data_IF_384550166038
#
_entry.id   IF_384550166038
#
_cell.length_a   1.000
_cell.length_b   1.000
_cell.length_c   1.000
_cell.angle_alpha   90.00
_cell.angle_beta   90.00
_cell.angle_gamma   90.00
#
_symmetry.space_group_name_H-M   'P 1'
#
loop_
_entity.id
_entity.type
_entity.pdbx_description
1 polymer ?
#
# COMPACT_ATOMS: atom_id res chain seq x y z
N UNK A 1 15.75 -20.93 14.43
CA UNK A 1 14.69 -20.73 15.63
C UNK A 1 15.52 -20.87 16.57
N UNK A 2 16.54 -21.64 17.08
CA UNK A 2 17.62 -22.20 18.20
C UNK A 2 18.53 -20.20 18.35
N UNK A 3 19.32 -20.04 16.68
CA UNK A 3 20.13 -18.79 17.34
C UNK A 3 19.91 -17.90 17.52
N UNK A 4 18.42 -17.42 16.80
CA UNK A 4 17.98 -16.14 17.44
C UNK A 4 17.65 -16.21 18.96
N UNK A 5 17.47 -17.03 19.61
CA UNK A 5 16.39 -17.25 20.55
C UNK A 5 17.61 -16.63 21.75
N UNK A 6 18.83 -17.73 21.81
CA UNK A 6 19.98 -17.34 22.26
C UNK A 6 20.88 -15.73 21.70
N UNK A 7 20.80 -15.41 20.56
CA UNK A 7 21.34 -14.22 20.50
C UNK A 7 20.15 -13.12 21.40
N UNK A 8 19.33 -13.21 20.90
CA UNK A 8 17.96 -12.50 22.22
C UNK A 8 18.10 -12.35 23.33
N UNK A 9 18.28 -13.67 24.10
CA UNK A 9 18.35 -13.87 25.67
C UNK A 9 19.73 -13.32 26.26
N UNK A 10 20.72 -13.39 25.16
CA UNK A 10 21.92 -12.62 25.67
C UNK A 10 22.16 -11.45 25.68
N UNK A 11 21.54 -10.86 24.45
CA UNK A 11 21.45 -9.39 24.82
C UNK A 11 20.25 -8.89 25.83
N UNK A 12 19.40 -9.26 26.16
CA UNK A 12 18.13 -8.80 27.19
C UNK A 12 19.50 -9.05 28.80
N UNK A 13 20.05 -9.94 28.99
CA UNK A 13 21.09 -10.54 29.86
C UNK A 13 21.88 -9.29 30.00
N UNK A 14 22.87 -9.24 28.98
CA UNK A 14 23.65 -8.41 28.98
C UNK A 14 23.29 -6.75 29.47
N UNK A 15 21.96 -6.12 28.95
CA UNK A 15 21.68 -5.27 29.44
C UNK A 15 21.69 -5.02 31.04
N UNK A 16 20.81 -5.95 31.72
CA UNK A 16 20.52 -5.94 33.16
C UNK A 16 21.92 -6.62 33.78
N UNK A 17 22.81 -6.83 33.07
CA UNK A 17 23.88 -7.32 34.01
C UNK A 17 24.90 -6.32 33.73
N UNK A 18 25.14 -5.68 32.88
CA UNK A 18 25.51 -4.35 32.88
C UNK A 18 25.51 -3.26 33.82
N UNK A 19 23.68 -3.32 33.26
CA UNK A 19 23.34 -2.18 34.52
C UNK A 19 23.69 -2.15 35.99
N UNK A 20 23.76 -3.77 36.40
CA UNK A 20 23.82 -4.32 37.75
C UNK A 20 25.98 -4.61 37.89
N UNK A 21 26.32 -4.83 37.24
CA UNK A 21 27.18 -5.61 37.68
C UNK A 21 28.96 -4.26 37.15
N UNK A 22 28.48 -2.97 36.82
CA UNK A 22 29.25 -2.12 36.58
C UNK A 22 29.26 -1.23 37.98
N UNK A 23 28.00 -1.05 38.68
CA UNK A 23 28.19 -0.08 39.70
C UNK A 23 29.07 -1.18 41.29
N UNK A 24 28.77 -2.31 41.08
CA UNK A 24 28.71 -3.76 42.04
C UNK A 24 30.63 -3.56 41.80
N UNK A 25 31.01 -3.76 40.55
CA UNK A 25 32.44 -3.66 40.32
C UNK A 25 33.51 -2.87 41.12
N UNK A 26 32.63 -1.83 40.72
CA UNK A 26 33.64 -0.34 41.60
C UNK A 26 32.61 -0.20 42.95
N UNK A 27 32.08 -0.77 43.89
CA UNK A 27 31.67 -0.85 45.47
C UNK A 27 30.45 0.28 45.39
N UNK A 28 29.77 0.56 44.36
CA UNK A 28 29.03 1.72 44.39
C UNK A 28 27.15 1.33 44.60
N UNK A 29 27.00 0.26 45.50
CA UNK A 29 26.12 -0.49 45.30
C UNK A 29 25.29 0.90 46.20
N UNK A 30 25.70 1.10 47.46
CA UNK A 30 24.86 1.83 48.45
C UNK A 30 24.68 3.34 47.96
N UNK A 31 25.32 3.55 47.53
CA UNK A 31 25.60 4.86 47.00
C UNK A 31 25.02 5.65 45.46
N UNK A 32 24.98 4.46 44.82
CA UNK A 32 24.38 4.86 43.47
C UNK A 32 23.03 3.27 43.15
N UNK A 33 23.38 2.17 43.23
CA UNK A 33 22.22 1.20 42.86
C UNK A 33 21.14 1.14 43.36
N UNK A 34 20.80 0.84 44.87
CA UNK A 34 20.29 1.06 46.13
C UNK A 34 19.37 2.40 45.65
N UNK A 35 19.68 3.81 45.54
CA UNK A 35 18.95 4.62 45.41
C UNK A 35 18.61 4.72 44.55
N UNK A 36 19.06 4.43 43.19
CA UNK A 36 18.64 4.32 41.33
C UNK A 36 17.10 3.04 41.50
N UNK A 37 17.44 2.16 42.31
CA UNK A 37 16.62 1.29 42.01
C UNK A 37 14.97 1.57 42.68
N UNK A 38 15.19 2.63 44.08
CA UNK A 38 14.01 3.29 44.71
C UNK A 38 13.55 4.18 44.22
N UNK A 39 14.34 5.21 43.63
CA UNK A 39 13.88 6.05 42.68
C UNK A 39 13.34 6.09 41.09
N UNK A 40 13.13 4.48 40.63
CA UNK A 40 13.14 4.12 39.58
C UNK A 40 12.12 4.35 38.31
N UNK A 41 10.83 5.60 38.84
CA UNK A 41 10.14 6.11 38.61
C UNK A 41 10.47 7.36 38.08
N UNK A 42 11.55 8.11 38.52
CA UNK A 42 11.92 9.05 38.29
C UNK A 42 12.68 9.24 37.02
N UNK A 43 12.00 8.83 35.64
CA UNK A 43 12.57 9.11 34.65
C UNK A 43 13.64 9.43 34.04
N UNK A 44 14.22 10.97 34.59
CA UNK A 44 14.74 12.07 34.32
C UNK A 44 16.50 11.89 35.40
N UNK A 45 16.26 11.02 36.65
CA UNK A 45 17.47 10.61 37.61
C UNK A 45 17.96 9.48 37.87
N UNK A 46 16.59 8.66 37.00
CA UNK A 46 17.18 6.88 37.44
C UNK A 46 17.62 6.29 35.99
N UNK A 47 18.54 5.41 36.15
CA UNK A 47 18.90 4.27 35.13
C UNK A 47 17.71 2.86 35.22
N UNK A 48 17.44 2.82 36.89
CA UNK A 48 17.17 1.85 36.90
C UNK A 48 15.44 1.48 35.89
N UNK A 49 14.84 2.48 35.46
CA UNK A 49 13.77 2.22 34.28
C UNK A 49 14.34 1.10 33.23
N UNK A 50 15.39 1.79 32.61
CA UNK A 50 16.09 1.12 31.76
C UNK A 50 16.51 -0.33 31.90
N UNK A 51 16.94 -0.77 32.68
CA UNK A 51 16.96 -2.06 33.57
C UNK A 51 15.43 -3.22 33.87
N UNK A 52 14.07 -2.45 33.72
CA UNK A 52 13.04 -2.39 34.09
C UNK A 52 12.49 -3.04 33.20
N UNK A 53 12.43 -2.17 31.97
CA UNK A 53 12.10 -2.14 30.75
C UNK A 53 12.97 -3.79 30.22
N UNK A 54 14.27 -3.95 30.26
CA UNK A 54 14.35 -5.17 29.66
C UNK A 54 14.30 -6.19 30.32
N UNK A 55 14.15 -5.88 31.66
CA UNK A 55 13.30 -7.29 32.46
C UNK A 55 11.85 -7.88 31.85
N UNK A 56 11.07 -6.48 31.43
CA UNK A 56 9.73 -6.15 31.12
C UNK A 56 9.62 -6.53 29.76
N UNK A 57 10.69 -6.36 29.13
CA UNK A 57 10.58 -7.31 27.55
C UNK A 57 10.75 -8.33 27.64
N UNK A 58 12.10 -8.86 28.07
CA UNK A 58 12.62 -10.28 28.37
C UNK A 58 11.15 -11.21 28.69
N UNK A 59 10.69 -10.65 29.75
CA UNK A 59 9.54 -11.82 30.43
C UNK A 59 8.09 -11.56 28.99
N UNK A 60 8.28 -11.08 28.39
CA UNK A 60 7.09 -10.45 27.23
C UNK A 60 7.74 -11.35 26.27
N UNK A 61 9.05 -11.87 25.81
CA UNK A 61 9.77 -12.51 24.80
C UNK A 61 9.57 -13.53 25.62
N UNK A 62 9.92 -14.33 26.42
CA UNK A 62 9.24 -16.00 27.48
C UNK A 62 7.87 -15.94 27.12
N UNK A 63 7.28 -14.80 27.49
CA UNK A 63 5.31 -14.96 27.70
C UNK A 63 5.19 -15.83 26.35
N UNK A 64 5.71 -14.97 24.97
CA UNK A 64 5.81 -15.24 23.47
C UNK A 64 6.25 -16.45 23.47
N UNK A 65 7.17 -17.09 23.88
CA UNK A 65 8.02 -18.10 23.60
C UNK A 65 6.99 -18.89 24.12
N UNK A 66 6.30 -19.28 25.40
CA UNK A 66 5.60 -20.37 25.87
C UNK A 66 4.20 -20.16 25.29
N UNK A 67 3.29 -19.15 24.81
CA UNK A 67 2.05 -19.22 24.26
C UNK A 67 2.93 -19.53 23.17
N UNK A 68 3.70 -19.35 21.91
CA UNK A 68 3.47 -19.85 20.92
C UNK A 68 3.75 -21.24 20.73
N UNK A 69 4.98 -21.59 22.12
CA UNK A 69 4.86 -23.39 22.06
C UNK A 69 3.13 -23.65 22.27
N UNK A 70 2.69 -23.24 23.01
CA UNK A 70 1.10 -23.91 23.56
C UNK A 70 0.06 -23.71 22.21
N UNK A 71 0.07 -22.50 21.69
CA UNK A 71 -0.95 -22.31 20.67
C UNK A 71 -0.12 -21.27 19.80
N UNK A 72 -0.34 -21.36 18.39
CA UNK A 72 -0.12 -20.48 17.27
C UNK A 72 -0.53 -19.31 17.52
N UNK A 73 0.37 -18.42 17.58
CA UNK A 73 -0.04 -16.59 17.81
C UNK A 73 -0.15 -16.18 15.96
N UNK A 74 -1.44 -15.42 16.54
CA UNK A 74 -2.11 -14.83 14.99
C UNK A 74 -1.44 -13.73 14.91
N UNK A 75 -2.01 -13.27 13.35
CA UNK A 75 -1.14 -12.17 12.69
C UNK A 75 -1.33 -10.97 13.45
N UNK A 76 -2.59 -10.52 14.01
CA UNK A 76 -2.54 -9.64 15.07
C UNK A 76 -2.65 -9.58 16.42
N UNK A 77 -2.09 -10.89 17.25
CA UNK A 77 -1.61 -10.79 18.24
C UNK A 77 0.23 -10.81 17.37
N UNK A 78 0.49 -10.86 16.59
CA UNK A 78 2.20 -10.32 15.80
C UNK A 78 2.21 -8.94 16.00
N UNK A 79 1.19 -8.39 15.38
CA UNK A 79 1.40 -6.51 15.20
C UNK A 79 1.07 -6.21 16.67
N UNK A 80 0.13 -6.64 17.23
CA UNK A 80 0.57 -6.13 18.76
C UNK A 80 1.50 -6.25 19.53
N UNK A 81 2.35 -7.43 19.50
CA UNK A 81 3.01 -7.93 19.96
C UNK A 81 4.74 -6.77 19.26
N UNK A 82 4.53 -6.71 18.11
CA UNK A 82 5.17 -5.61 17.17
C UNK A 82 4.71 -4.18 18.22
N UNK A 83 4.11 -3.75 18.48
CA UNK A 83 3.83 -2.45 18.73
C UNK A 83 4.48 -2.24 20.17
N UNK A 84 3.64 -3.25 21.01
CA UNK A 84 4.41 -2.96 22.49
C UNK A 84 5.83 -3.32 22.19
N UNK A 85 6.41 -4.50 21.85
CA UNK A 85 7.75 -4.16 21.97
C UNK A 85 8.49 -2.97 21.51
N UNK A 86 8.29 -2.63 20.16
CA UNK A 86 8.66 -1.03 19.67
C UNK A 86 8.65 -0.22 20.51
N UNK A 87 7.11 0.12 21.57
CA UNK A 87 7.10 1.44 22.72
C UNK A 87 8.15 1.35 23.51
N UNK A 88 8.11 -0.20 24.41
CA UNK A 88 9.46 -0.41 25.12
C UNK A 88 10.95 -0.54 24.81
N UNK A 89 10.76 -0.82 23.50
CA UNK A 89 12.28 -0.28 23.17
C UNK A 89 12.74 1.29 22.98
N UNK A 90 11.57 1.92 22.06
CA UNK A 90 11.78 3.61 22.05
C UNK A 90 11.50 4.36 23.35
N UNK A 91 11.14 3.56 24.46
CA UNK A 91 11.36 4.32 26.07
C UNK A 91 12.88 4.00 26.48
N UNK A 92 13.37 2.77 26.54
CA UNK A 92 14.81 2.22 27.22
C UNK A 92 15.82 3.44 26.16
N UNK A 93 15.44 3.46 24.94
CA UNK A 93 16.89 4.27 24.54
C UNK A 93 16.30 5.89 24.77
N UNK A 94 15.46 6.25 25.23
CA UNK A 94 15.24 7.79 25.79
C UNK A 94 16.23 8.15 26.83
N UNK A 95 16.10 7.19 28.27
CA UNK A 95 16.87 7.68 28.83
C UNK A 95 18.21 7.88 28.78
N UNK A 96 19.15 7.44 27.89
CA UNK A 96 20.54 7.29 27.61
C UNK A 96 20.72 8.29 26.68
N UNK A 97 19.41 8.59 25.85
CA UNK A 97 19.89 10.08 24.98
C UNK A 97 19.08 11.18 25.84
N UNK A 98 18.57 10.84 27.13
CA UNK A 98 18.54 12.13 27.84
C UNK A 98 19.76 12.41 28.52
N UNK A 99 20.54 11.12 29.28
CA UNK A 99 21.83 11.43 29.68
C UNK A 99 22.83 12.18 29.21
N UNK A 100 23.23 11.51 27.37
CA UNK A 100 24.43 12.65 27.12
C UNK A 100 23.35 13.65 26.23
N UNK A 101 22.44 14.32 26.79
CA UNK A 101 21.99 15.72 26.09
C UNK A 101 21.78 16.59 27.08
N UNK A 102 21.00 16.42 28.15
CA UNK A 102 20.77 17.06 29.60
C UNK A 102 21.64 17.03 30.74
N UNK A 103 22.92 17.90 30.54
CA UNK A 103 23.78 18.06 31.79
C UNK A 103 22.86 18.20 33.42
N UNK A 104 22.16 18.47 33.41
CA UNK A 104 21.48 18.57 34.76
C UNK A 104 20.37 17.80 34.94
N UNK A 105 20.29 16.25 34.17
CA UNK A 105 19.66 14.70 34.20
C UNK A 105 21.08 14.12 35.31
N UNK A 106 20.94 13.21 35.89
CA UNK A 106 21.35 12.30 36.20
C UNK A 106 22.29 12.29 37.41
N UNK A 107 22.10 13.32 38.19
CA UNK A 107 23.31 14.30 39.17
C UNK A 107 24.01 12.89 39.75
N UNK A 108 23.49 12.24 40.38
CA UNK A 108 24.20 11.02 41.05
C UNK A 108 25.10 10.29 40.03
N UNK A 109 24.88 9.96 38.41
CA UNK A 109 25.74 9.27 37.85
C UNK A 109 26.82 10.06 37.22
N UNK A 110 26.45 11.17 36.98
CA UNK A 110 27.56 12.23 37.11
C UNK A 110 28.55 13.05 37.64
N UNK A 111 28.57 12.19 38.77
CA UNK A 111 29.76 12.46 40.17
C UNK A 111 30.59 11.06 39.95
N UNK A 112 30.45 10.80 38.94
CA UNK A 112 31.33 9.76 38.84
C UNK A 112 31.94 9.62 37.72
N UNK A 113 33.42 8.72 37.62
CA UNK A 113 34.51 9.48 36.38
C UNK A 113 34.15 8.24 35.22
N UNK A 114 33.26 6.94 35.66
CA UNK A 114 33.17 6.02 34.74
C UNK A 114 31.81 5.93 33.82
N UNK A 115 30.73 7.02 34.54
CA UNK A 115 29.49 7.75 34.08
C UNK A 115 29.20 7.50 32.94
N UNK A 116 30.57 8.43 31.67
CA UNK A 116 29.66 8.49 30.31
C UNK A 116 29.99 7.15 29.40
N UNK A 117 30.76 6.07 29.86
CA UNK A 117 31.11 4.68 29.51
C UNK A 117 30.35 4.01 29.87
N UNK A 118 29.87 4.25 30.61
CA UNK A 118 28.70 2.90 31.46
C UNK A 118 27.30 3.47 30.66
N UNK A 119 27.11 4.72 30.39
CA UNK A 119 25.29 4.59 29.75
C UNK A 119 25.82 4.43 28.03
N UNK A 120 26.84 5.27 27.95
CA UNK A 120 26.98 5.05 25.95
C UNK A 120 27.04 3.89 25.82
N UNK A 121 27.88 2.56 26.68
CA UNK A 121 27.55 1.31 26.39
C UNK A 121 26.02 0.33 26.92
N UNK A 122 25.85 1.38 27.71
CA UNK A 122 23.96 0.86 28.41
C UNK A 122 23.17 1.15 27.20
N UNK A 123 23.27 2.51 26.34
CA UNK A 123 22.51 2.54 24.98
C UNK A 123 22.74 1.75 23.82
N UNK A 124 24.10 1.45 23.56
CA UNK A 124 24.34 0.82 22.55
C UNK A 124 23.65 -0.58 23.07
N UNK A 125 24.12 -1.27 23.76
CA UNK A 125 23.10 -2.49 24.62
C UNK A 125 21.77 -2.75 24.22
N UNK A 126 21.28 -1.64 24.79
CA UNK A 126 19.46 -1.95 25.09
C UNK A 126 19.47 -1.39 23.11
N UNK A 127 19.77 -1.03 22.53
CA UNK A 127 19.46 -0.60 20.63
C UNK A 127 19.91 -1.88 20.02
N UNK A 128 21.08 -2.69 20.52
CA UNK A 128 21.54 -4.14 19.77
C UNK A 128 20.45 -5.16 20.60
N UNK A 129 19.73 -4.98 21.72
CA UNK A 129 19.30 -5.76 22.48
C UNK A 129 17.51 -5.22 21.50
N UNK A 130 16.71 -4.25 21.04
CA UNK A 130 15.78 -4.06 20.67
C UNK A 130 15.75 -4.14 19.18
N UNK A 131 17.01 -4.42 18.25
CA UNK A 131 16.86 -4.97 17.05
C UNK A 131 17.26 -6.20 17.18
N UNK A 132 17.78 -7.00 17.94
CA UNK A 132 17.48 -8.75 17.41
C UNK A 132 15.85 -9.02 18.38
N UNK A 133 15.00 -8.26 18.87
CA UNK A 133 14.20 -8.88 19.01
C UNK A 133 12.99 -8.35 18.31
N UNK A 134 13.12 -7.07 17.41
CA UNK A 134 12.79 -7.02 15.96
C UNK A 134 13.12 -8.00 15.15
N UNK A 135 13.95 -7.90 14.90
CA UNK A 135 14.11 -9.58 13.86
C UNK A 135 13.60 -10.64 14.37
N UNK A 136 13.75 -11.01 15.75
CA UNK A 136 12.72 -12.10 16.09
C UNK A 136 11.27 -12.42 15.92
N UNK A 137 10.51 -10.99 16.17
CA UNK A 137 9.50 -11.03 15.53
C UNK A 137 8.96 -11.55 13.58
N UNK A 138 9.73 -10.37 13.23
CA UNK A 138 10.01 -10.67 11.69
C UNK A 138 10.30 -12.09 11.26
N UNK A 139 11.13 -12.59 11.90
CA UNK A 139 11.20 -14.01 11.66
C UNK A 139 10.04 -15.14 11.91
N UNK A 140 9.62 -15.08 13.28
CA UNK A 140 8.04 -15.33 13.63
C UNK A 140 7.20 -15.36 12.62
N UNK A 141 7.12 -13.86 12.30
CA UNK A 141 5.44 -14.04 10.99
C UNK A 141 6.56 -14.43 9.55
N UNK A 142 7.67 -14.57 9.35
CA UNK A 142 8.31 -14.98 8.11
C UNK A 142 8.24 -17.02 8.13
N UNK A 143 8.21 -17.63 9.25
CA UNK A 143 8.40 -18.80 9.66
C UNK A 143 7.06 -19.47 9.19
N UNK A 144 5.69 -18.63 9.70
CA UNK A 144 4.43 -19.17 9.73
C UNK A 144 3.61 -19.06 8.47
N UNK A 145 4.12 -18.51 7.18
CA UNK A 145 2.97 -17.65 6.49
C UNK A 145 2.99 -18.92 5.30
N UNK A 146 2.35 -20.61 6.36
CA UNK A 146 2.03 -21.57 5.42
C UNK A 146 1.07 -22.46 6.25
N UNK A 147 0.98 -22.94 7.34
CA UNK A 147 0.82 -24.20 7.95
C UNK A 147 -0.35 -23.66 9.54
N UNK A 148 -0.59 -22.52 9.48
CA UNK A 148 -1.45 -22.28 11.45
C UNK A 148 -2.63 -21.99 10.75
N UNK A 149 -3.00 -21.33 9.97
CA UNK A 149 -4.19 -20.86 9.28
C UNK A 149 -5.31 -21.92 9.06
N UNK A 150 -4.73 -23.13 8.83
CA UNK A 150 -6.22 -24.10 8.27
C UNK A 150 -6.41 -25.07 9.70
N UNK A 151 -5.95 -25.24 10.53
CA UNK A 151 -6.43 -25.72 12.20
C UNK A 151 -6.98 -24.74 12.75
N UNK A 152 -6.66 -23.33 13.21
CA UNK A 152 -7.29 -22.35 13.85
C UNK A 152 -8.65 -22.16 13.13
N UNK A 153 -8.71 -22.07 12.07
CA UNK A 153 -10.11 -22.12 11.16
C UNK A 153 -10.81 -23.49 11.49
N UNK A 154 -9.99 -24.53 11.71
CA UNK A 154 -10.95 -25.59 11.72
C UNK A 154 -11.79 -26.01 12.92
N UNK A 155 -11.11 -25.29 13.75
CA UNK A 155 -11.85 -25.62 15.39
C UNK A 155 -12.79 -24.26 15.91
N UNK A 156 -12.21 -23.76 15.60
CA UNK A 156 -12.88 -22.36 15.47
C UNK A 156 -14.67 -22.15 14.60
N UNK A 157 -14.99 -23.11 13.25
CA UNK A 157 -15.64 -22.98 12.52
C UNK A 157 -17.01 -24.31 13.14
N UNK A 158 -16.02 -25.31 13.42
CA UNK A 158 -16.59 -26.83 14.21
C UNK A 158 -17.36 -26.38 15.36
N UNK A 159 -16.93 -25.57 16.10
CA UNK A 159 -17.30 -24.92 17.92
C UNK A 159 -18.48 -23.99 17.51
N UNK A 160 -18.77 -23.41 16.36
CA UNK A 160 -19.94 -22.52 15.71
C UNK A 160 -21.19 -22.96 14.78
N UNK A 161 -20.16 -24.06 14.03
CA UNK A 161 -21.46 -24.35 12.97
C UNK A 161 -21.56 -25.79 12.64
N UNK A 162 -21.13 -26.43 13.68
CA UNK A 162 -21.06 -27.95 13.27
C UNK A 162 -20.57 -28.76 12.64
N UNK A 163 -19.70 -30.08 12.45
CA UNK A 163 -18.89 -31.06 11.62
C UNK A 163 -19.20 -30.21 10.43
N UNK A 164 -19.90 -31.13 9.86
CA UNK A 164 -20.03 -30.66 7.96
C UNK A 164 -20.16 -29.29 6.96
N UNK A 165 -21.00 -28.48 8.07
CA UNK A 165 -20.67 -27.09 8.18
C UNK A 165 -19.56 -26.48 7.90
N UNK A 166 -19.01 -26.69 9.02
CA UNK A 166 -17.42 -26.02 9.29
C UNK A 166 -16.56 -26.60 8.24
N UNK A 167 -16.67 -27.70 7.21
CA UNK A 167 -15.92 -28.27 6.55
C UNK A 167 -16.16 -27.68 5.62
N UNK A 168 -17.78 -27.42 4.96
CA UNK A 168 -18.04 -26.56 3.69
C UNK A 168 -17.47 -25.22 4.05
N UNK A 169 -17.50 -24.61 4.85
CA UNK A 169 -16.71 -23.03 5.08
C UNK A 169 -15.37 -23.04 5.03
N UNK A 170 -14.72 -24.16 5.69
CA UNK A 170 -13.39 -24.21 5.46
C UNK A 170 -12.65 -24.07 4.28
N UNK A 171 -13.30 -25.29 3.11
CA UNK A 171 -13.19 -25.08 1.62
C UNK A 171 -13.09 -24.03 1.01
N UNK A 172 -14.40 -23.26 1.76
CA UNK A 172 -14.54 -22.21 0.94
C UNK A 172 -13.38 -21.00 1.38
N UNK A 173 -13.32 -20.75 2.43
CA UNK A 173 -12.37 -19.90 3.45
C UNK A 173 -10.92 -20.25 2.79
N UNK A 174 -10.75 -21.55 2.37
CA UNK A 174 -9.05 -22.14 1.82
C UNK A 174 -9.48 -21.61 0.51
N UNK A 175 -10.14 -21.49 -0.18
CA UNK A 175 -10.12 -21.09 -1.67
C UNK A 175 -10.06 -19.74 -1.69
N UNK A 176 -10.87 -19.10 -0.67
CA UNK A 176 -10.84 -17.52 -0.82
C UNK A 176 -9.01 -17.21 -0.36
N UNK A 177 -8.50 -17.99 0.56
CA UNK A 177 -6.94 -17.73 1.13
C UNK A 177 -5.85 -18.19 0.29
N UNK A 178 -6.03 -19.29 -0.09
CA UNK A 178 -5.09 -19.52 -1.22
C UNK A 178 -5.12 -18.55 -2.72
N UNK A 179 -6.12 -18.02 -2.85
CA UNK A 179 -6.50 -16.99 -4.17
C UNK A 179 -5.64 -15.83 -3.43
N UNK A 180 -6.24 -15.54 -2.36
CA UNK A 180 -5.42 -14.39 -2.22
C UNK A 180 -4.05 -14.50 -1.77
N UNK A 181 -3.44 -15.41 -0.78
CA UNK A 181 -2.04 -15.63 -0.79
C UNK A 181 -1.22 -16.30 -2.08
N UNK A 182 -1.37 -16.58 -3.04
CA UNK A 182 -1.24 -16.65 -4.07
C UNK A 182 -0.60 -15.04 -4.65
N UNK A 183 -2.31 -14.28 -4.61
CA UNK A 183 -1.85 -12.87 -5.64
C UNK A 183 -1.18 -12.14 -4.64
N UNK A 184 -0.11 -12.42 -2.95
CA UNK A 184 0.18 -11.64 -2.54
C UNK A 184 1.56 -12.28 -2.17
N UNK A 185 2.00 -13.28 -2.42
CA UNK A 185 3.63 -14.30 -2.89
C UNK A 185 3.91 -13.67 -4.38
N UNK A 186 3.14 -13.29 -5.23
CA UNK A 186 3.20 -12.47 -6.24
C UNK A 186 3.69 -10.83 -5.75
N UNK A 187 4.97 -10.95 -5.24
CA UNK A 187 5.97 -9.91 -6.15
C UNK A 187 6.14 -10.43 -7.19
N UNK A 188 4.93 -10.07 -8.39
CA UNK A 188 5.05 -10.43 -9.80
C UNK A 188 6.58 -11.08 -10.46
N UNK A 189 7.12 -11.70 -10.47
CA UNK A 189 7.63 -11.70 -11.60
C UNK A 189 6.75 -11.25 -12.30
N UNK A 190 6.57 -10.06 -13.59
CA UNK A 190 5.90 -9.93 -14.79
C UNK A 190 5.44 -11.45 -15.34
N UNK A 191 4.08 -11.45 -15.34
CA UNK A 191 3.39 -13.08 -15.40
C UNK A 191 4.24 -13.45 -16.68
N UNK A 192 5.05 -14.87 -16.62
CA UNK A 192 5.73 -15.34 -17.58
C UNK A 192 5.23 -15.20 -18.62
N UNK A 193 3.69 -14.78 -19.23
CA UNK A 193 3.08 -14.98 -20.15
C UNK A 193 2.80 -12.95 -20.61
N UNK A 194 2.50 -12.20 -19.73
CA UNK A 194 2.62 -10.87 -19.92
C UNK A 194 4.17 -10.39 -20.17
N UNK A 195 5.32 -11.05 -19.68
CA UNK A 195 7.07 -11.05 -20.07
C UNK A 195 7.02 -11.86 -21.26
N UNK A 196 6.21 -13.01 -21.44
CA UNK A 196 6.36 -13.17 -22.90
C UNK A 196 6.00 -12.43 -24.18
N UNK A 197 4.59 -12.13 -23.57
CA UNK A 197 4.17 -10.76 -24.54
C UNK A 197 5.27 -9.56 -24.24
N UNK A 198 5.82 -8.94 -23.56
CA UNK A 198 6.65 -7.87 -23.74
C UNK A 198 7.72 -8.81 -24.45
N UNK A 199 8.69 -9.91 -24.40
CA UNK A 199 9.60 -10.34 -24.76
C UNK A 199 9.66 -10.42 -26.76
N UNK A 200 8.02 -10.71 -27.01
CA UNK A 200 7.43 -10.91 -27.87
C UNK A 200 6.88 -9.23 -29.27
N UNK A 201 6.95 -8.54 -27.86
CA UNK A 201 7.06 -7.14 -28.45
C UNK A 201 8.41 -6.65 -28.46
N UNK A 202 9.36 -7.09 -28.28
CA UNK A 202 10.77 -7.15 -28.32
C UNK A 202 11.94 -8.03 -29.32
N UNK A 203 10.81 -8.25 -29.96
CA UNK A 203 11.51 -8.52 -31.84
C UNK A 203 12.54 -9.88 -31.25
N UNK A 204 11.74 -11.00 -30.88
CA UNK A 204 13.04 -12.49 -30.85
C UNK A 204 12.42 -13.66 -31.80
N UNK A 205 13.28 -14.12 -32.79
CA UNK A 205 12.52 -14.98 -33.61
C UNK A 205 12.02 -16.51 -33.08
N UNK A 206 11.99 -16.78 -31.67
CA UNK A 206 12.03 -17.82 -31.06
C UNK A 206 10.32 -17.73 -30.09
N UNK A 207 9.82 -16.62 -30.25
CA UNK A 207 8.93 -16.65 -29.70
C UNK A 207 7.33 -17.09 -30.12
N UNK A 208 7.21 -17.68 -31.03
CA UNK A 208 6.17 -18.79 -31.66
C UNK A 208 5.72 -19.57 -30.45
N UNK A 209 7.19 -20.13 -30.74
CA UNK A 209 7.22 -21.47 -30.23
C UNK A 209 6.86 -22.13 -29.06
N UNK A 210 7.47 -20.26 -28.40
CA UNK A 210 7.19 -20.66 -26.57
C UNK A 210 5.82 -20.13 -26.45
N UNK A 211 5.29 -19.30 -27.62
CA UNK A 211 3.49 -19.07 -27.73
C UNK A 211 2.71 -20.29 -27.44
N UNK A 212 3.31 -21.04 -28.37
CA UNK A 212 2.31 -22.01 -28.45
C UNK A 212 2.48 -23.49 -27.43
N UNK A 213 3.32 -23.16 -26.61
CA UNK A 213 4.19 -24.19 -25.38
C UNK A 213 3.25 -23.37 -24.20
N UNK A 214 3.29 -22.04 -23.95
CA UNK A 214 2.29 -21.47 -23.23
C UNK A 214 0.56 -21.63 -23.40
N UNK A 215 0.16 -21.76 -24.52
CA UNK A 215 -0.83 -22.32 -24.95
C UNK A 215 -1.24 -23.50 -24.38
N UNK A 216 -0.44 -24.50 -24.95
CA UNK A 216 -0.79 -25.93 -24.63
C UNK A 216 -0.63 -25.99 -22.95
N UNK A 217 -0.38 -24.95 -22.23
CA UNK A 217 0.15 -24.95 -20.56
C UNK A 217 -1.35 -24.64 -19.97
N UNK A 218 -1.85 -23.78 -20.61
CA UNK A 218 -3.26 -22.37 -19.94
C UNK A 218 -4.25 -21.84 -21.12
N UNK A 219 -4.50 -22.80 -21.76
CA UNK A 219 -5.40 -22.11 -22.86
C UNK A 219 -6.88 -21.38 -22.75
N UNK A 220 -7.45 -21.41 -21.44
CA UNK A 220 -8.15 -20.50 -20.61
C UNK A 220 -7.62 -19.00 -20.87
N UNK A 221 -6.66 -19.13 -19.83
CA UNK A 221 -5.57 -17.54 -19.96
C UNK A 221 -5.16 -17.03 -21.22
N UNK A 222 -4.49 -17.69 -21.80
CA UNK A 222 -4.28 -17.53 -23.33
C UNK A 222 -5.32 -16.97 -24.56
N UNK A 223 -6.79 -16.95 -24.26
CA UNK A 223 -7.78 -16.85 -24.85
C UNK A 223 -7.99 -15.65 -24.50
N UNK A 224 -7.71 -15.10 -23.21
CA UNK A 224 -8.06 -13.75 -22.89
C UNK A 224 -7.18 -12.72 -23.35
N UNK A 225 -6.22 -13.29 -24.08
CA UNK A 225 -4.94 -12.09 -24.49
C UNK A 225 -4.91 -12.89 -26.58
N UNK A 226 -5.96 -13.46 -26.66
CA UNK A 226 -5.94 -13.89 -28.14
C UNK A 226 -6.25 -12.66 -28.80
N UNK A 227 -7.26 -11.61 -28.17
CA UNK A 227 -7.12 -10.59 -29.37
C UNK A 227 -6.48 -9.67 -29.23
N UNK A 228 -5.40 -9.15 -28.27
CA UNK A 228 -4.06 -8.83 -28.41
C UNK A 228 -3.32 -9.18 -29.25
N UNK A 229 -2.88 -10.87 -29.03
CA UNK A 229 -2.17 -11.49 -29.91
C UNK A 229 -2.51 -11.36 -31.56
N UNK A 230 -4.06 -11.48 -31.61
CA UNK A 230 -4.36 -11.13 -33.28
C UNK A 230 -4.21 -9.53 -33.73
N UNK A 231 -4.32 -8.80 -32.83
CA UNK A 231 -3.83 -7.43 -32.86
C UNK A 231 -2.23 -7.24 -33.28
N UNK A 232 -1.66 -8.31 -32.78
CA UNK A 232 -0.13 -8.13 -32.97
C UNK A 232 0.26 -8.93 -34.02
N UNK A 233 -0.61 -10.36 -34.35
CA UNK A 233 -0.33 -10.82 -35.59
C UNK A 233 -0.79 -10.03 -37.15
N UNK A 234 -1.45 -8.80 -36.79
CA UNK A 234 -1.90 -8.33 -37.57
C UNK A 234 -0.80 -6.64 -37.64
N UNK A 235 -0.68 -6.78 -36.14
CA UNK A 235 0.44 -5.34 -36.55
C UNK A 235 1.92 -5.34 -36.41
N UNK A 236 2.29 -6.12 -36.46
CA UNK A 236 3.82 -6.91 -36.22
C UNK A 236 4.45 -7.32 -37.79
N UNK A 237 3.41 -7.69 -38.98
CA UNK A 237 3.49 -7.45 -39.95
C UNK A 237 3.88 -5.83 -40.55
N UNK A 238 3.51 -5.25 -39.93
CA UNK A 238 3.06 -3.62 -39.93
C UNK A 238 4.17 -2.44 -39.23
N UNK A 239 5.08 -2.93 -38.63
CA UNK A 239 6.03 -2.05 -37.82
C UNK A 239 6.39 -0.69 -38.58
N UNK A 240 5.93 -0.47 -39.89
CA UNK A 240 6.01 0.70 -40.65
C UNK A 240 5.33 1.06 -41.09
N UNK A 241 3.85 0.58 -40.93
CA UNK A 241 2.17 1.16 -41.15
C UNK A 241 1.78 1.87 -40.60
N UNK A 242 1.52 3.23 -41.34
CA UNK A 242 0.54 4.59 -40.86
C UNK A 242 -0.41 3.85 -40.29
N UNK A 243 -1.30 2.93 -40.54
CA UNK A 243 -2.31 2.25 -39.65
C UNK A 243 -2.19 2.11 -37.95
N UNK A 244 -1.00 1.61 -37.62
CA UNK A 244 -0.71 1.51 -36.32
C UNK A 244 -0.57 3.00 -35.85
N UNK A 245 0.07 4.24 -36.47
CA UNK A 245 -0.28 5.29 -36.01
C UNK A 245 -1.65 5.56 -35.74
N UNK A 246 -2.15 5.59 -36.76
CA UNK A 246 -3.63 6.08 -36.35
C UNK A 246 -4.40 5.42 -35.71
N UNK A 247 -4.55 3.75 -35.20
CA UNK A 247 -4.87 3.16 -33.72
C UNK A 247 -4.36 3.80 -33.11
N UNK A 248 -2.95 3.91 -32.31
CA UNK A 248 -2.41 4.59 -31.33
C UNK A 248 -2.96 6.04 -30.97
N UNK A 249 -2.87 7.07 -32.12
CA UNK A 249 -3.26 8.30 -32.02
C UNK A 249 -5.18 8.02 -31.65
N UNK A 250 -5.71 7.09 -32.45
CA UNK A 250 -7.47 6.93 -31.87
C UNK A 250 -7.20 6.72 -30.73
N UNK A 251 -6.68 5.84 -30.00
CA UNK A 251 -6.75 5.49 -28.90
C UNK A 251 -6.68 6.36 -27.65
N UNK A 252 -5.37 7.15 -28.06
CA UNK A 252 -5.04 8.65 -27.24
C UNK A 252 -6.16 9.37 -27.41
N UNK A 253 -7.10 9.60 -28.17
CA UNK A 253 -8.19 10.65 -28.31
C UNK A 253 -9.26 10.14 -27.25
N UNK A 254 -9.73 8.97 -27.89
CA UNK A 254 -10.63 8.49 -26.69
C UNK A 254 -10.47 8.82 -25.09
N UNK A 255 -9.39 7.78 -24.74
CA UNK A 255 -8.64 7.99 -23.38
C UNK A 255 -8.67 9.20 -23.23
N UNK A 256 -7.98 10.03 -23.52
CA UNK A 256 -8.19 12.23 -23.63
C UNK A 256 -9.25 12.22 -23.03
N UNK A 257 -10.43 12.17 -24.36
CA UNK A 257 -12.04 12.53 -24.13
C UNK A 257 -12.32 12.17 -22.87
N UNK A 258 -12.13 10.53 -22.27
CA UNK A 258 -12.86 10.09 -21.12
C UNK A 258 -11.65 10.97 -19.97
N UNK A 259 -10.64 10.94 -19.88
CA UNK A 259 -9.96 11.70 -18.68
C UNK A 259 -10.45 13.28 -18.36
N UNK A 260 -10.74 13.83 -19.15
CA UNK A 260 -11.79 15.30 -19.43
C UNK A 260 -12.93 15.24 -18.99
N UNK A 261 -14.08 13.77 -19.51
CA UNK A 261 -15.43 13.71 -18.83
C UNK A 261 -14.99 12.89 -17.13
N UNK A 262 -14.29 12.32 -17.02
CA UNK A 262 -14.26 11.93 -15.44
C UNK A 262 -13.51 13.12 -14.47
N UNK A 263 -12.95 14.02 -15.09
CA UNK A 263 -12.46 14.87 -14.69
C UNK A 263 -13.77 16.28 -14.19
N UNK A 264 -14.58 16.27 -15.09
CA UNK A 264 -15.51 17.63 -15.11
C UNK A 264 -16.68 17.09 -14.77
N UNK A 265 -17.29 16.23 -14.55
CA UNK A 265 -18.44 15.11 -14.08
C UNK A 265 -17.93 14.80 -12.85
N UNK A 266 -16.64 14.29 -12.27
CA UNK A 266 -16.57 14.19 -11.11
C UNK A 266 -16.79 12.21 -11.09
N UNK A 267 -16.57 11.90 -12.03
CA UNK A 267 -16.78 10.43 -12.08
C UNK A 267 -15.94 9.45 -10.86
N UNK A 268 -16.37 8.86 -10.04
CA UNK A 268 -15.62 8.17 -9.17
C UNK A 268 -15.95 6.74 -9.35
N UNK A 269 -14.93 6.17 -8.51
CA UNK A 269 -14.83 3.92 -8.75
C UNK A 269 -14.29 4.10 -9.81
N UNK A 270 -13.08 4.60 -10.51
CA UNK A 270 -12.80 4.09 -11.41
C UNK A 270 -11.28 3.51 -11.45
N UNK A 271 -12.06 2.24 -10.88
CA UNK A 271 -10.95 0.77 -11.40
C UNK A 271 -10.88 0.08 -12.03
N UNK A 272 -10.05 -0.57 -12.32
CA UNK A 272 -9.86 -1.54 -13.55
C UNK A 272 -11.16 -2.43 -14.13
N UNK A 273 -11.79 -3.02 -13.64
CA UNK A 273 -13.41 -3.32 -14.02
C UNK A 273 -14.82 -2.49 -14.38
N UNK A 274 -13.95 -0.91 -14.34
CA UNK A 274 -15.01 -0.18 -14.91
C UNK A 274 -14.33 0.46 -16.09
N UNK A 275 -13.22 0.16 -16.62
CA UNK A 275 -12.72 0.59 -18.07
C UNK A 275 -12.72 -0.80 -18.86
N UNK A 276 -13.31 -0.98 -20.15
CA UNK A 276 -13.19 -1.81 -20.48
C UNK A 276 -12.75 -1.77 -22.04
N UNK A 277 -12.21 -2.70 -22.90
CA UNK A 277 -11.80 -2.45 -23.99
C UNK A 277 -12.94 -3.03 -25.02
N UNK A 278 -13.26 -2.63 -26.24
CA UNK A 278 -13.76 -3.51 -27.53
C UNK A 278 -12.85 -4.31 -28.12
N UNK A 279 -13.27 -5.31 -29.08
CA UNK A 279 -12.55 -6.09 -30.06
C UNK A 279 -11.61 -5.18 -31.00
N UNK A 280 -12.11 -3.71 -31.00
CA UNK A 280 -11.41 -3.28 -31.92
C UNK A 280 -10.36 -2.63 -31.29
N UNK A 281 -10.24 -2.38 -29.46
CA UNK A 281 -8.79 -1.89 -28.71
C UNK A 281 -9.43 -0.40 -28.50
N UNK A 282 -10.91 0.27 -28.51
CA UNK A 282 -11.35 1.62 -27.69
C UNK A 282 -11.46 1.06 -26.56
N UNK A 283 -11.29 2.51 -25.68
CA UNK A 283 -11.73 2.39 -24.25
C UNK A 283 -13.24 2.87 -24.07
N UNK A 284 -13.58 1.76 -22.79
CA UNK A 284 -15.12 1.57 -22.97
C UNK A 284 -15.23 2.13 -21.59
N UNK A 285 -15.63 3.41 -20.87
CA UNK A 285 -16.06 3.35 -19.26
C UNK A 285 -17.29 2.80 -18.88
N UNK A 286 -17.47 2.31 -17.80
CA UNK A 286 -18.92 1.59 -17.58
C UNK A 286 -19.67 2.22 -16.14
N UNK A 287 -20.23 1.95 -15.46
CA UNK A 287 -20.90 2.06 -14.16
C UNK A 287 -20.47 3.70 -14.08
N UNK A 288 -21.45 4.36 -14.11
CA UNK A 288 -21.72 5.65 -13.52
C UNK A 288 -22.30 6.14 -12.51
N UNK A 289 -22.56 5.02 -11.43
CA UNK A 289 -23.40 5.51 -10.54
C UNK A 289 -22.93 6.50 -9.37
N UNK A 290 -21.41 6.47 -9.64
CA UNK A 290 -21.08 7.63 -8.68
C UNK A 290 -20.48 9.01 -9.95
N UNK A 291 -20.80 9.95 -9.42
CA UNK A 291 -21.16 11.09 -10.13
C UNK A 291 -20.92 12.49 -9.57
N UNK A 292 -20.55 13.65 -9.79
CA UNK A 292 -20.62 15.00 -8.86
C UNK A 292 -20.22 14.93 -7.77
N UNK A 293 -21.18 15.09 -6.64
CA UNK A 293 -20.73 15.09 -5.01
C UNK A 293 -21.40 13.59 -4.71
N UNK A 294 -21.04 12.80 -5.67
CA UNK A 294 -21.70 11.16 -4.96
C UNK A 294 -20.64 10.52 -4.78
N UNK A 295 -20.03 9.77 -3.84
CA UNK A 295 -19.17 9.02 -3.18
C UNK A 295 -19.16 7.68 -3.05
N UNK A 296 -18.78 6.87 -2.99
CA UNK A 296 -18.65 4.96 -2.89
C UNK A 296 -18.53 4.86 -1.35
N UNK A 297 -19.19 5.13 -0.52
CA UNK A 297 -18.70 4.81 0.94
C UNK A 297 -18.29 6.63 1.38
N UNK A 298 -18.13 6.46 2.63
CA UNK A 298 -18.38 7.32 3.54
C UNK A 298 -16.40 8.43 3.44
N UNK A 299 -15.89 7.92 2.59
CA UNK A 299 -14.38 8.06 2.49
C UNK A 299 -13.86 8.73 1.13
N UNK A 300 -13.42 9.97 0.71
CA UNK A 300 -13.12 10.21 -0.25
C UNK A 300 -11.61 9.70 -0.76
N UNK A 301 -11.36 8.84 -0.68
CA UNK A 301 -10.21 8.05 -1.16
C UNK A 301 -9.51 8.72 -2.67
N UNK A 302 -10.58 8.87 -3.13
CA UNK A 302 -10.33 8.85 -4.43
C UNK A 302 -10.20 10.31 -5.09
N UNK A 303 -9.20 11.15 -4.73
CA UNK A 303 -8.60 12.61 -5.48
C UNK A 303 -8.59 12.74 -6.57
N UNK A 304 -7.42 11.78 -7.05
CA UNK A 304 -7.06 11.73 -8.40
C UNK A 304 -8.29 12.35 -9.22
N UNK A 305 -7.77 13.21 -10.25
CA UNK A 305 -8.58 13.80 -11.08
C UNK A 305 -9.49 13.36 -12.12
N UNK A 306 -8.31 11.98 -12.61
CA UNK A 306 -9.01 10.82 -13.10
C UNK A 306 -8.23 9.76 -13.16
N UNK A 307 -8.40 8.53 -13.85
CA UNK A 307 -7.45 7.20 -13.90
C UNK A 307 -6.43 7.33 -15.47
N UNK A 308 -4.69 7.27 -14.50
CA UNK A 308 -4.05 8.07 -15.57
C UNK A 308 -2.96 6.77 -14.95
N UNK A 309 -2.38 5.21 -15.43
CA UNK A 309 -1.54 4.16 -15.16
C UNK A 309 -0.68 4.30 -15.79
N UNK A 310 0.91 3.79 -15.37
CA UNK A 310 1.82 3.47 -16.20
C UNK A 310 2.04 2.97 -17.12
N UNK A 311 0.82 1.77 -16.99
CA UNK A 311 0.41 0.71 -18.21
C UNK A 311 0.16 1.43 -19.38
N UNK A 312 -0.96 2.90 -19.07
CA UNK A 312 -1.40 3.59 -20.43
C UNK A 312 -0.24 4.35 -20.96
N UNK A 313 0.82 4.75 -20.01
CA UNK A 313 1.67 5.76 -20.06
C UNK A 313 2.79 4.69 -20.92
N UNK A 314 2.70 3.30 -20.84
CA UNK A 314 3.80 2.73 -21.40
C UNK A 314 3.02 2.19 -22.62
N UNK A 315 2.03 1.91 -22.96
CA UNK A 315 1.00 1.79 -24.54
C UNK A 315 1.58 3.04 -25.51
N UNK A 316 1.23 4.48 -24.77
CA UNK A 316 1.94 5.57 -25.43
C UNK A 316 3.19 5.60 -25.60
N UNK A 317 4.31 4.74 -25.86
CA UNK A 317 5.76 4.98 -25.83
C UNK A 317 6.54 5.40 -24.42
N UNK A 318 5.76 5.71 -23.30
CA UNK A 318 6.47 6.06 -21.88
C UNK A 318 6.16 7.58 -22.49
N UNK A 319 6.62 8.48 -21.33
CA UNK A 319 6.27 9.73 -20.87
C UNK A 319 7.13 11.30 -21.67
N UNK A 320 8.04 10.13 -22.45
CA UNK A 320 9.02 11.17 -23.19
C UNK A 320 8.19 10.52 -24.94
N UNK A 321 7.50 10.44 -25.14
CA UNK A 321 6.82 9.82 -26.48
C UNK A 321 6.68 10.79 -27.43
N UNK A 322 6.57 10.95 -28.34
CA UNK A 322 5.27 11.95 -29.48
C UNK A 322 4.16 11.32 -29.41
N UNK A 323 3.58 10.45 -29.35
CA UNK A 323 2.03 10.04 -28.75
C UNK A 323 1.59 10.23 -27.17
N UNK A 324 2.70 10.35 -25.96
CA UNK A 324 2.09 10.37 -25.07
C UNK A 324 1.92 12.14 -25.13
N UNK A 325 3.08 13.06 -25.35
CA UNK A 325 2.66 14.79 -25.83
C UNK A 325 1.65 14.68 -26.62
N UNK A 326 1.07 14.18 -27.47
CA UNK A 326 -0.21 14.11 -28.58
C UNK A 326 -1.45 13.91 -27.34
N UNK A 327 -1.58 12.44 -26.73
CA UNK A 327 -2.46 12.82 -25.35
C UNK A 327 -2.46 13.80 -24.71
N UNK A 328 -1.90 14.74 -24.14
CA UNK A 328 -1.86 15.93 -23.67
C UNK A 328 -2.26 16.95 -24.43
N UNK A 329 -1.91 17.70 -25.37
CA UNK A 329 -2.44 17.97 -26.20
C UNK A 329 -4.03 17.66 -26.55
N UNK A 330 -4.16 16.72 -26.55
CA UNK A 330 -5.66 16.52 -26.50
C UNK A 330 -6.23 16.40 -25.72
N UNK A 331 -5.96 16.23 -24.45
CA UNK A 331 -6.29 16.64 -23.19
C UNK A 331 -7.00 18.38 -22.88
N UNK A 332 -5.96 19.12 -23.57
CA UNK A 332 -5.90 20.40 -23.76
C UNK A 332 -7.04 21.21 -24.60
N UNK A 333 -6.88 20.50 -25.58
CA UNK A 333 -7.72 21.03 -26.75
C UNK A 333 -9.11 20.39 -26.10
N UNK A 334 -9.63 19.25 -25.39
CA UNK A 334 -10.96 18.91 -25.12
C UNK A 334 -11.54 19.59 -24.10
N UNK A 335 -10.49 19.97 -23.06
CA UNK A 335 -10.94 20.76 -22.28
C UNK A 335 -11.45 22.28 -22.42
N UNK A 336 -10.49 22.41 -23.29
CA UNK A 336 -11.02 24.05 -23.86
C UNK A 336 -12.27 24.24 -25.05
N UNK A 337 -12.77 23.01 -25.50
CA UNK A 337 -13.87 22.92 -26.39
C UNK A 337 -14.66 22.88 -25.46
N UNK A 338 -14.84 22.02 -24.36
CA UNK A 338 -15.75 21.62 -23.39
C UNK A 338 -16.17 22.92 -22.87
N UNK A 339 -15.18 23.73 -22.07
CA UNK A 339 -14.96 25.06 -21.25
C UNK A 339 -16.11 26.34 -22.11
N UNK A 340 -16.01 25.83 -23.36
CA UNK A 340 -16.97 26.99 -24.97
C UNK A 340 -18.20 26.37 -24.72
N UNK A 341 -18.99 25.11 -24.19
CA UNK A 341 -19.75 25.05 -23.63
C UNK A 341 -20.94 25.12 -22.89
N UNK A 342 -19.41 25.31 -21.46
CA UNK A 342 -19.53 25.48 -19.90
C UNK A 342 -21.35 25.51 -19.69
N UNK A 343 -21.93 26.57 -20.25
CA UNK A 343 -23.13 27.27 -19.47
C UNK A 343 -24.46 26.05 -20.28
N UNK A 344 -24.30 25.65 -21.23
CA UNK A 344 -25.13 24.38 -21.84
C UNK A 344 -24.94 23.08 -20.96
N UNK A 345 -23.94 22.58 -20.19
CA UNK A 345 -24.00 21.76 -19.66
C UNK A 345 -24.28 21.99 -18.30
N UNK A 346 -23.99 23.33 -17.99
CA UNK A 346 -24.44 23.36 -16.34
C UNK A 346 -25.91 23.46 -16.36
N UNK A 347 -26.68 24.25 -17.39
CA UNK A 347 -27.68 23.72 -18.05
C UNK A 347 -28.73 22.92 -17.41
N UNK A 348 -27.57 21.77 -18.25
CA UNK A 348 -28.43 20.45 -18.30
C UNK A 348 -28.51 19.66 -17.14
N UNK A 349 -27.49 20.11 -16.15
CA UNK A 349 -27.12 19.62 -14.67
C UNK A 349 -28.70 20.02 -13.82
N UNK A 350 -28.20 21.60 -14.05
CA UNK A 350 -29.95 22.47 -13.08
C UNK A 350 -31.43 21.97 -14.05
N UNK A 351 -31.43 21.50 -15.03
CA UNK A 351 -32.32 20.59 -15.69
C UNK A 351 -32.87 19.25 -14.77
N UNK A 352 -31.56 18.84 -14.74
CA UNK A 352 -31.67 16.93 -14.36
C UNK A 352 -32.10 17.18 -12.83
N UNK A 353 -31.34 18.00 -12.01
CA UNK A 353 -31.88 18.36 -10.57
C UNK A 353 -33.84 18.49 -10.30
N UNK A 354 -34.28 19.25 -11.35
CA UNK A 354 -35.32 19.37 -11.16
C UNK A 354 -36.88 18.52 -11.02
N UNK A 355 -37.07 17.63 -10.05
CA UNK A 355 -37.87 16.34 -10.32
C UNK A 355 -37.06 15.18 -9.43
N UNK A 356 -35.46 15.45 -9.35
CA UNK A 356 -34.44 14.53 -9.28
C UNK A 356 -33.76 14.41 -7.95
N UNK A 357 -33.98 15.38 -7.04
CA UNK A 357 -33.74 15.96 -5.78
C UNK A 357 -33.31 14.92 -4.77
N UNK A 358 -33.78 13.78 -4.83
CA UNK A 358 -33.71 12.60 -4.25
C UNK A 358 -32.30 11.95 -4.80
N UNK A 359 -31.73 12.31 -6.03
CA UNK A 359 -30.78 11.57 -6.01
C UNK A 359 -29.32 11.48 -5.34
N UNK A 360 -28.35 10.66 -4.98
CA UNK A 360 -27.62 10.73 -4.49
C UNK A 360 -26.30 11.80 -4.55
N UNK A 361 -26.22 12.07 -6.02
CA UNK A 361 -25.62 13.06 -6.31
C UNK A 361 -26.04 14.61 -6.39
N UNK A 362 -27.19 14.91 -5.75
CA UNK A 362 -27.73 16.16 -5.42
C UNK A 362 -28.32 16.01 -3.88
N UNK A 363 -27.61 14.76 -3.22
CA UNK A 363 -27.74 14.59 -1.77
C UNK A 363 -27.37 15.77 -1.17
N UNK A 364 -27.99 16.42 0.17
CA UNK A 364 -27.19 17.69 0.75
C UNK A 364 -27.04 18.75 0.66
N UNK A 365 -26.68 19.41 -0.53
CA UNK A 365 -26.10 20.71 -1.22
C UNK A 365 -26.37 20.47 -2.74
N UNK A 366 -27.47 20.75 -3.46
CA UNK A 366 -28.03 20.31 -5.00
C UNK A 366 -27.21 22.19 -5.46
N UNK A 367 -27.53 23.02 -4.97
CA UNK A 367 -27.11 24.19 -5.82
C UNK A 367 -25.28 24.22 -5.45
N UNK A 368 -24.88 23.97 -4.33
CA UNK A 368 -23.72 23.99 -4.31
C UNK A 368 -22.64 22.99 -5.38
N UNK A 369 -23.60 21.71 -5.83
CA UNK A 369 -22.79 20.74 -6.67
C UNK A 369 -22.70 21.15 -8.08
N UNK A 370 -23.97 22.01 -8.25
CA UNK A 370 -23.93 22.73 -9.80
C UNK A 370 -22.88 23.73 -9.90
N UNK A 371 -22.60 24.56 -8.96
CA UNK A 371 -21.74 25.55 -8.50
C UNK A 371 -20.39 24.93 -8.83
N UNK A 372 -20.02 24.00 -7.94
CA UNK A 372 -18.90 23.22 -8.35
C UNK A 372 -18.52 22.59 -9.53
N UNK A 373 -19.93 22.20 -10.57
CA UNK A 373 -19.44 21.39 -11.71
C UNK A 373 -19.18 22.74 -12.65
N UNK A 374 -19.93 24.15 -12.67
CA UNK A 374 -19.40 25.27 -13.05
C UNK A 374 -17.88 25.34 -12.72
N UNK A 375 -17.72 25.29 -11.81
CA UNK A 375 -16.27 25.69 -11.42
C UNK A 375 -15.46 25.02 -11.98
N UNK A 376 -15.08 23.85 -12.03
CA UNK A 376 -14.50 22.91 -12.83
C UNK A 376 -14.39 23.26 -13.85
N UNK A 377 -15.07 24.03 -14.74
CA UNK A 377 -14.81 24.26 -16.13
C UNK A 377 -13.55 25.85 -16.21
N UNK A 378 -13.03 26.40 -15.06
CA UNK A 378 -12.06 27.28 -14.50
C UNK A 378 -12.54 28.97 -15.10
N UNK A 379 -13.82 29.28 -15.33
CA UNK A 379 -14.32 30.52 -16.38
C UNK A 379 -13.28 31.13 -16.31
N UNK A 380 -12.34 31.41 -15.04
CA UNK A 380 -11.55 32.63 -14.29
C UNK A 380 -10.47 32.80 -15.24
N UNK A 381 -9.90 31.55 -15.93
CA UNK A 381 -8.22 31.43 -15.60
C UNK A 381 -8.45 31.69 -17.60
N UNK A 382 -7.14 31.93 -18.44
CA UNK A 382 -6.74 32.63 -19.41
C UNK A 382 -6.79 31.24 -20.41
N UNK A 383 -6.26 31.40 -21.85
CA UNK A 383 -5.90 30.14 -21.99
C UNK A 383 -4.64 29.12 -21.80
N UNK A 384 -3.74 30.20 -21.55
CA UNK A 384 -2.51 29.33 -21.69
C UNK A 384 -2.65 29.04 -19.99
N UNK A 385 -2.99 29.90 -19.21
CA UNK A 385 -3.38 29.26 -17.95
C UNK A 385 -4.15 28.02 -17.79
N UNK A 386 -4.97 27.66 -18.41
CA UNK A 386 -5.95 26.60 -18.61
C UNK A 386 -5.39 25.21 -19.67
N UNK A 387 -3.97 25.31 -20.07
CA UNK A 387 -3.12 24.26 -20.51
C UNK A 387 -2.25 24.04 -19.62
N UNK A 388 -1.63 25.40 -18.53
CA UNK A 388 -1.19 24.46 -17.86
C UNK A 388 -1.80 23.92 -16.86
N UNK A 389 -2.89 24.30 -16.49
CA UNK A 389 -4.07 23.52 -15.28
C UNK A 389 -4.21 22.41 -15.43
N UNK A 390 -4.38 22.04 -16.76
CA UNK A 390 -4.57 20.83 -17.65
C UNK A 390 -3.24 19.23 -17.23
N UNK A 391 -2.43 20.41 -17.84
CA UNK A 391 -1.19 19.48 -17.33
C UNK A 391 -0.97 19.16 -16.02
N UNK A 392 -0.81 20.42 -14.90
CA UNK A 392 -1.15 19.72 -13.73
C UNK A 392 -2.28 18.63 -13.29
N UNK A 393 -3.26 18.38 -14.34
CA UNK A 393 -4.15 17.59 -13.99
C UNK A 393 -3.82 16.02 -14.00
N UNK A 394 -2.88 16.13 -15.71
CA UNK A 394 -2.43 14.80 -16.15
C UNK A 394 -1.31 14.27 -15.12
N UNK A 395 -0.48 15.52 -14.83
CA UNK A 395 0.53 15.22 -13.59
C UNK A 395 0.20 14.63 -12.41
N UNK A 396 -0.71 15.52 -11.66
CA UNK A 396 -1.42 14.77 -10.33
C UNK A 396 -2.20 13.22 -10.96
N UNK A 397 -2.68 13.19 -12.05
CA UNK A 397 -3.14 11.79 -12.28
C UNK A 397 -2.28 10.91 -12.58
N UNK A 398 -1.25 10.99 -12.78
CA UNK A 398 0.26 9.81 -13.36
C UNK A 398 0.57 9.03 -12.23
N UNK A 399 0.28 7.72 -12.12
CA UNK A 399 0.88 7.11 -11.37
C UNK A 399 -0.04 7.49 -9.95
N UNK A 400 -0.74 7.73 -9.52
CA UNK A 400 -1.15 8.30 -8.46
C UNK A 400 -1.47 6.69 -7.68
N UNK A 401 -0.87 6.87 -6.34
CA UNK A 401 -0.60 5.90 -5.61
C UNK A 401 -2.18 5.75 -5.02
N UNK A 402 -2.96 6.47 -4.56
CA UNK A 402 -4.64 6.46 -4.01
C UNK A 402 -5.40 5.79 -4.95
N UNK A 403 -5.02 5.79 -6.29
CA UNK A 403 -6.26 5.39 -7.75
C UNK A 403 -5.32 3.30 -7.55
N UNK A 404 -3.55 3.60 -7.66
CA UNK A 404 -3.57 1.63 -7.25
C UNK A 404 -3.79 1.05 -6.09
N UNK A 405 -4.24 1.83 -5.04
CA UNK A 405 -4.80 1.34 -3.31
C UNK A 405 -5.90 1.07 -3.58
N UNK A 406 -6.52 1.77 -4.16
CA UNK A 406 -8.06 1.56 -4.75
C UNK A 406 -8.36 0.44 -5.67
N UNK A 407 -7.53 -0.15 -6.65
CA UNK A 407 -7.60 -1.34 -7.34
C UNK A 407 -7.34 -2.11 -6.32
N UNK A 408 -6.15 -1.96 -5.82
CA UNK A 408 -5.98 -3.21 -5.05
C UNK A 408 -6.87 -3.84 -3.69
N UNK A 409 -7.78 -2.80 -3.16
CA UNK A 409 -9.00 -2.42 -2.54
C UNK A 409 -10.31 -3.09 -3.13
N UNK A 410 -10.49 -3.06 -4.44
CA UNK A 410 -11.80 -3.58 -5.18
C UNK A 410 -11.05 -4.70 -5.14
N UNK A 411 -10.13 -5.10 -6.30
CA UNK A 411 -9.73 -6.78 -6.23
C UNK A 411 -9.18 -7.56 -4.69
N UNK A 412 -9.18 -7.21 -3.77
CA UNK A 412 -9.07 -7.87 -2.57
C UNK A 412 -10.38 -8.40 -1.88
N UNK A 413 -11.29 -7.18 -1.95
CA UNK A 413 -12.33 -7.36 -0.90
C UNK A 413 -13.71 -7.70 -1.94
N UNK A 414 -13.61 -7.05 -2.96
CA UNK A 414 -14.77 -6.94 -3.78
C UNK A 414 -14.81 -8.12 -4.95
N UNK A 415 -13.54 -8.26 -5.58
CA UNK A 415 -12.86 -9.57 -6.04
C UNK A 415 -13.44 -8.87 -7.89
N UNK A 416 -12.69 -7.47 -8.18
CA UNK A 416 -12.57 -7.44 -9.32
C UNK A 416 -11.62 -7.04 -9.87
N UNK A 417 -11.16 -7.39 -10.97
CA UNK A 417 -9.50 -7.98 -11.25
C UNK A 417 -8.82 -6.72 -12.01
#
# INVERSE_FOLDING_TARGET
MGVYNVLTWTAELSVIAWYVGVPLSHGAWCSLLRPDLVDAWHMRQSLAATALLAIARLGLFVYIRLTSKKAPATRCFVFLVFLIQGALGTLAVLQPAVFLRDDRSFVRYRSVSWAHSFVSTLAVLTSVSAIMQLGYILQLNRSRGRLTDDHLMRDVLKERYGGEMAEAKLVFWRSKWSNLVQHIKQRRPADPTFEAMLRLYAQRDEAVDRLARVYDRAPRESEFYLPQLCSFLLTGASAQSSQLCMMLLEKCTILAAYSIICYLLQIKDRHNGNILLDAEGHIIHIDFGYMLSNNPGNVAFEQAPFKLTSEFVELMGGPRSATFRRFRSLCVRSFLVARKYRHRFTLLIEMTLHGNEKLPCFAGDARGTINRFAARFQPQLDINACEDFVHSLIDASLDNWRTQWYDKYQRWFVGVF
#
